data_IF_617474606877
#
_entry.id   IF_617474606877
#
_cell.length_a   1.000
_cell.length_b   1.000
_cell.length_c   1.000
_cell.angle_alpha   90.00
_cell.angle_beta   90.00
_cell.angle_gamma   90.00
#
_symmetry.space_group_name_H-M   'P 1'
#
loop_
_entity.id
_entity.type
_entity.pdbx_description
1 polymer ?
#
# COMPACT_ATOMS: atom_id res chain seq x y z
N UNK A 1 27.46 -5.20 7.89
CA UNK A 1 26.80 -6.30 6.87
C UNK A 1 26.39 -7.25 7.44
N UNK A 2 25.54 -7.75 6.98
CA UNK A 2 24.47 -8.76 7.92
C UNK A 2 24.70 -9.78 7.51
N UNK A 3 25.39 -10.69 8.20
CA UNK A 3 26.43 -11.76 8.12
C UNK A 3 25.38 -13.41 7.80
N UNK A 4 24.23 -13.01 8.48
CA UNK A 4 23.09 -13.98 8.11
C UNK A 4 22.08 -13.75 6.56
N UNK A 5 22.03 -12.31 6.40
CA UNK A 5 21.79 -12.57 4.89
C UNK A 5 22.83 -12.93 3.81
N UNK A 6 24.08 -12.65 4.33
CA UNK A 6 25.08 -13.43 2.85
C UNK A 6 25.16 -14.77 2.94
N UNK A 7 24.68 -15.70 4.17
CA UNK A 7 24.46 -16.68 4.46
C UNK A 7 23.41 -17.49 3.88
N UNK A 8 22.16 -16.66 4.20
CA UNK A 8 21.37 -17.31 3.36
C UNK A 8 20.99 -17.17 1.84
N UNK A 9 21.77 -16.44 1.57
CA UNK A 9 21.53 -16.25 -0.28
C UNK A 9 22.91 -17.30 -0.83
N UNK A 10 23.63 -17.99 0.36
CA UNK A 10 24.63 -18.87 -0.16
C UNK A 10 24.31 -20.11 -0.04
N UNK A 11 23.27 -20.65 0.90
CA UNK A 11 22.19 -21.41 0.84
C UNK A 11 23.20 -22.32 2.38
N UNK A 12 24.21 -20.77 3.05
CA UNK A 12 24.49 -21.21 4.10
C UNK A 12 26.25 -21.48 4.14
N UNK A 13 26.52 -21.89 2.44
CA UNK A 13 27.85 -21.98 2.07
C UNK A 13 28.81 -20.65 2.39
N UNK A 14 30.25 -20.69 2.96
CA UNK A 14 30.88 -19.86 3.29
C UNK A 14 31.34 -19.11 2.06
N UNK A 15 31.82 -19.99 1.07
CA UNK A 15 33.17 -20.07 0.19
C UNK A 15 32.58 -19.99 -1.31
N UNK A 16 31.33 -19.91 -1.46
CA UNK A 16 30.20 -19.98 -2.47
C UNK A 16 30.66 -18.07 -2.57
N UNK A 17 30.51 -17.70 -3.86
CA UNK A 17 30.52 -16.03 -4.46
C UNK A 17 28.76 -15.75 -4.17
N UNK A 18 28.33 -14.58 -3.72
CA UNK A 18 26.76 -14.18 -3.81
C UNK A 18 26.81 -13.85 -5.50
N UNK A 19 25.52 -14.08 -5.47
CA UNK A 19 24.59 -14.32 -7.19
C UNK A 19 25.23 -13.03 -7.36
N UNK A 20 25.64 -12.83 -8.94
CA UNK A 20 25.70 -11.78 -9.53
C UNK A 20 24.54 -10.89 -9.41
N UNK A 21 24.92 -9.43 -9.23
CA UNK A 21 23.81 -8.73 -9.33
C UNK A 21 23.37 -8.43 -7.47
N UNK A 22 23.58 -9.07 -6.96
CA UNK A 22 23.25 -8.60 -5.52
C UNK A 22 24.50 -8.03 -5.15
N UNK A 23 24.31 -7.17 -4.52
CA UNK A 23 25.23 -5.76 -3.92
C UNK A 23 25.02 -5.33 -2.34
N UNK A 24 25.55 -6.10 -1.28
CA UNK A 24 25.38 -5.31 0.41
C UNK A 24 26.32 -3.76 0.57
N UNK A 25 25.83 -2.99 0.95
CA UNK A 25 25.91 -1.75 0.42
C UNK A 25 25.38 -1.12 2.38
N UNK A 26 25.81 -0.44 3.21
CA UNK A 26 25.95 0.52 4.37
C UNK A 26 25.30 1.32 4.12
N UNK A 27 25.90 2.11 3.27
CA UNK A 27 24.81 3.52 2.90
C UNK A 27 24.11 3.24 1.18
N UNK A 28 23.24 4.48 0.98
CA UNK A 28 22.34 3.95 -0.24
C UNK A 28 24.05 4.12 -1.29
N UNK A 29 23.90 3.79 -2.36
CA UNK A 29 24.99 4.64 -3.64
C UNK A 29 25.00 6.02 -4.00
N UNK A 30 25.92 6.91 -3.68
CA UNK A 30 26.28 7.79 -4.48
C UNK A 30 26.01 7.78 -5.94
N UNK A 31 26.15 6.82 -6.95
CA UNK A 31 26.00 7.22 -8.87
C UNK A 31 24.42 7.02 -8.40
N UNK A 32 23.71 8.27 -9.56
CA UNK A 32 22.75 8.13 -9.96
C UNK A 32 22.13 7.27 -10.95
N UNK A 33 21.91 5.97 -10.78
CA UNK A 33 21.26 5.02 -11.24
C UNK A 33 20.03 4.77 -10.61
N UNK A 34 19.00 4.91 -11.55
CA UNK A 34 17.68 4.52 -10.94
C UNK A 34 17.58 2.83 -11.42
N UNK A 35 16.82 2.57 -10.34
CA UNK A 35 15.92 1.01 -10.73
C UNK A 35 14.61 1.59 -10.91
N UNK A 36 13.75 -0.01 -11.81
CA UNK A 36 12.56 0.02 -12.20
C UNK A 36 11.90 -0.15 -10.51
N UNK A 37 12.06 -0.73 -9.69
CA UNK A 37 11.09 -0.92 -9.01
C UNK A 37 12.52 -0.68 -7.35
N UNK A 38 11.75 0.32 -6.14
CA UNK A 38 12.27 0.20 -5.04
C UNK A 38 11.93 0.12 -3.52
N UNK A 39 12.12 -0.90 -2.67
CA UNK A 39 11.13 -0.97 -1.95
C UNK A 39 12.11 -0.72 -0.51
N UNK A 40 11.63 -0.31 0.51
CA UNK A 40 11.47 0.18 1.54
C UNK A 40 11.07 -0.45 2.76
N UNK A 41 11.11 -1.51 3.37
CA UNK A 41 10.19 -2.90 3.94
C UNK A 41 11.01 -2.82 5.20
N UNK A 42 10.19 -2.56 6.08
CA UNK A 42 10.31 -2.73 8.08
C UNK A 42 11.70 -1.21 8.50
N UNK A 43 11.83 -0.64 7.65
CA UNK A 43 13.13 0.16 7.73
C UNK A 43 12.72 1.86 7.81
N UNK A 44 11.42 2.20 7.84
CA UNK A 44 11.59 3.60 8.58
C UNK A 44 11.56 4.06 10.10
N UNK A 45 11.17 3.13 10.78
CA UNK A 45 11.05 2.73 12.18
C UNK A 45 12.80 2.96 12.59
N UNK A 46 13.35 2.30 11.84
CA UNK A 46 14.79 1.88 12.27
C UNK A 46 15.59 3.45 12.52
N UNK A 47 15.23 4.52 11.74
CA UNK A 47 15.76 5.64 11.33
C UNK A 47 15.23 6.70 12.57
N UNK A 48 16.94 7.20 12.43
CA UNK A 48 17.06 7.80 14.06
C UNK A 48 16.06 9.07 14.21
N UNK A 49 15.50 9.58 13.23
CA UNK A 49 14.59 11.01 13.26
C UNK A 49 13.60 11.40 12.07
N UNK A 50 12.53 11.92 12.27
CA UNK A 50 12.13 12.40 10.76
C UNK A 50 12.60 13.13 10.02
N UNK A 51 13.45 13.51 10.13
CA UNK A 51 14.52 14.40 9.36
C UNK A 51 15.31 13.28 8.49
N UNK A 52 15.74 12.61 8.75
CA UNK A 52 16.37 11.55 8.62
C UNK A 52 15.54 10.54 7.62
N UNK A 53 14.54 10.16 8.07
CA UNK A 53 13.51 9.47 7.29
C UNK A 53 12.94 10.29 6.34
N UNK A 54 12.76 11.58 6.04
CA UNK A 54 12.62 12.45 4.84
C UNK A 54 13.68 12.56 3.98
N UNK A 55 14.60 12.75 4.47
CA UNK A 55 15.81 12.63 3.43
C UNK A 55 16.07 11.48 2.84
N UNK A 56 15.69 9.96 3.27
CA UNK A 56 15.92 8.86 2.99
C UNK A 56 14.49 8.75 1.78
N UNK A 57 13.55 8.92 2.15
CA UNK A 57 12.75 9.05 1.50
C UNK A 57 12.72 9.33 -0.27
N UNK A 58 13.43 10.79 0.08
CA UNK A 58 13.54 11.51 -1.02
C UNK A 58 14.90 10.93 -1.75
N UNK A 59 16.10 10.70 -1.22
CA UNK A 59 16.74 9.53 -2.07
C UNK A 59 16.31 8.42 -2.43
N UNK A 60 15.65 8.08 -1.74
CA UNK A 60 14.57 6.41 -2.48
C UNK A 60 14.12 6.44 -3.50
N UNK A 61 13.06 8.07 -3.57
CA UNK A 61 12.64 8.08 -4.54
C UNK A 61 12.97 8.82 -5.73
N UNK A 62 14.80 9.57 -5.39
CA UNK A 62 15.53 9.54 -6.61
C UNK A 62 15.76 8.46 -7.18
N UNK A 63 16.52 7.64 -6.75
CA UNK A 63 16.47 5.91 -7.55
C UNK A 63 15.61 5.70 -7.80
N UNK A 64 14.31 6.17 -7.89
CA UNK A 64 13.04 5.27 -8.34
C UNK A 64 12.44 5.61 -10.21
N UNK A 65 12.98 4.54 -10.50
CA UNK A 65 12.46 5.31 -11.83
C UNK A 65 10.66 4.73 -12.22
N UNK A 66 10.13 3.48 -11.90
CA UNK A 66 8.81 3.44 -12.08
C UNK A 66 7.94 3.32 -10.72
N UNK A 67 8.31 2.54 -10.18
CA UNK A 67 7.93 2.06 -8.32
C UNK A 67 8.94 2.60 -7.42
N UNK A 68 7.99 3.00 -6.23
CA UNK A 68 8.73 2.89 -4.75
C UNK A 68 7.48 2.80 -3.89
N UNK A 69 8.00 1.12 -3.16
CA UNK A 69 7.18 0.64 -2.35
C UNK A 69 7.89 0.46 -0.66
N UNK A 70 6.89 1.20 0.05
CA UNK A 70 7.03 1.43 1.23
C UNK A 70 5.94 0.31 2.09
N UNK A 71 6.60 -0.34 3.23
CA UNK A 71 6.21 -1.33 3.95
C UNK A 71 6.49 -1.23 5.37
N UNK A 72 5.32 -1.37 6.33
CA UNK A 72 5.90 -0.99 7.57
C UNK A 72 4.50 -1.78 8.27
N UNK A 73 5.60 -1.92 9.62
CA UNK A 73 3.99 -2.44 10.80
C UNK A 73 2.96 -2.37 10.82
N UNK A 74 1.78 -2.90 10.83
CA UNK A 74 0.21 -2.44 10.70
C UNK A 74 -0.70 -2.01 12.00
N UNK A 75 0.50 -1.63 12.88
CA UNK A 75 0.44 -0.67 13.82
C UNK A 75 -0.23 0.82 13.87
N UNK A 76 -0.42 1.41 14.74
CA UNK A 76 -1.13 3.08 14.58
C UNK A 76 0.19 3.54 14.21
N UNK A 77 1.49 3.64 14.72
CA UNK A 77 3.01 4.59 14.13
C UNK A 77 3.05 3.90 13.35
N UNK A 78 3.16 2.49 12.70
CA UNK A 78 3.46 2.11 11.44
C UNK A 78 2.75 2.60 10.05
N UNK A 79 1.46 2.59 10.53
CA UNK A 79 0.58 3.28 9.50
C UNK A 79 0.94 5.05 9.19
N UNK A 80 1.21 5.65 10.12
CA UNK A 80 1.17 7.10 10.55
C UNK A 80 2.85 7.32 10.17
N UNK A 81 3.83 6.23 9.72
CA UNK A 81 4.76 6.28 8.68
C UNK A 81 4.95 6.62 7.39
N UNK A 82 3.96 5.35 6.85
CA UNK A 82 3.41 5.45 5.69
C UNK A 82 2.53 6.12 5.23
N UNK A 83 1.88 6.93 5.91
CA UNK A 83 0.98 8.39 5.34
C UNK A 83 2.21 9.60 4.90
N UNK A 84 2.99 9.15 6.53
CA UNK A 84 4.16 10.51 6.17
C UNK A 84 4.66 10.37 4.97
N UNK A 85 5.38 9.06 4.71
CA UNK A 85 6.12 8.90 3.17
C UNK A 85 5.35 9.14 2.54
N UNK A 86 3.64 8.89 2.45
CA UNK A 86 3.24 9.24 1.07
C UNK A 86 2.70 10.66 0.86
N UNK A 87 2.51 11.49 1.93
CA UNK A 87 2.52 12.90 1.72
C UNK A 87 3.61 13.10 1.51
N UNK A 88 4.60 13.04 2.10
CA UNK A 88 6.03 13.58 1.83
C UNK A 88 6.37 13.62 -0.02
N UNK A 89 6.12 12.13 -0.32
CA UNK A 89 6.25 12.25 -1.68
C UNK A 89 5.28 12.80 -2.88
N UNK A 90 4.20 12.93 -2.22
CA UNK A 90 2.95 13.45 -3.10
C UNK A 90 2.99 14.82 -3.09
N UNK A 91 4.15 15.62 -2.48
CA UNK A 91 3.94 17.08 -2.11
C UNK A 91 5.31 17.25 -3.15
N UNK A 92 6.66 16.28 -3.52
CA UNK A 92 7.13 16.87 -3.95
C UNK A 92 6.75 16.97 -5.76
N UNK A 93 7.56 18.62 -6.25
CA UNK A 93 7.40 19.24 -7.44
C UNK A 93 8.14 18.77 -7.76
N UNK A 94 8.37 18.55 -9.51
CA UNK A 94 9.52 18.60 -10.84
C UNK A 94 9.60 20.31 -10.44
N UNK A 95 11.08 20.31 -11.15
CA UNK A 95 11.62 21.51 -12.17
C UNK A 95 10.22 22.00 -12.45
N UNK A 96 9.11 21.73 -13.33
CA UNK A 96 8.32 22.02 -14.24
C UNK A 96 6.86 22.48 -12.71
N UNK A 97 7.51 22.11 -11.25
CA UNK A 97 6.25 22.18 -10.86
C UNK A 97 5.16 21.51 -11.05
N UNK A 98 5.36 20.31 -11.28
CA UNK A 98 4.07 19.24 -11.44
C UNK A 98 4.38 17.99 -10.32
N UNK A 99 3.58 17.31 -10.32
CA UNK A 99 3.36 16.30 -9.48
C UNK A 99 4.33 15.22 -10.17
N UNK A 100 5.60 14.90 -9.12
CA UNK A 100 6.46 13.67 -9.46
C UNK A 100 6.18 12.47 -9.87
N UNK A 101 4.75 12.01 -9.07
CA UNK A 101 4.03 10.74 -9.35
C UNK A 101 2.97 10.34 -8.22
N UNK A 102 2.33 9.58 -8.64
CA UNK A 102 0.79 9.51 -7.84
C UNK A 102 0.87 8.36 -6.89
N UNK A 103 -0.14 7.85 -6.14
CA UNK A 103 -0.61 6.55 -5.70
C UNK A 103 -0.83 5.50 -6.74
N UNK A 104 -0.11 4.57 -6.73
CA UNK A 104 -1.12 3.37 -7.23
C UNK A 104 -1.42 2.24 -6.39
N UNK A 105 -1.03 2.10 -5.21
CA UNK A 105 -1.70 0.94 -4.30
C UNK A 105 -1.54 1.74 -2.80
N UNK A 106 -1.73 1.59 -1.68
CA UNK A 106 -3.36 0.77 -2.15
C UNK A 106 -4.42 2.07 -2.00
N UNK A 107 -4.12 3.44 -1.76
CA UNK A 107 -5.15 4.31 -2.02
C UNK A 107 -5.51 4.37 -3.47
N UNK A 108 -6.98 4.29 -3.43
CA UNK A 108 -6.99 4.85 -4.57
C UNK A 108 -7.25 6.23 -5.49
N UNK A 109 -6.46 6.84 -4.42
CA UNK A 109 -6.50 8.66 -4.23
C UNK A 109 -5.61 9.00 -4.14
N UNK A 110 -4.93 10.73 -4.48
CA UNK A 110 -3.79 11.12 -4.11
C UNK A 110 -4.05 12.20 -3.10
N UNK A 111 -5.40 12.53 -2.84
CA UNK A 111 -5.89 13.36 -1.95
C UNK A 111 -5.44 13.00 -0.20
N UNK A 112 -5.81 13.84 1.06
CA UNK A 112 -5.88 13.62 2.20
C UNK A 112 -6.25 12.13 1.87
N UNK A 113 -5.70 11.24 3.46
CA UNK A 113 -6.01 9.81 3.55
C UNK A 113 -7.19 9.79 4.52
N UNK A 114 -7.97 9.82 4.30
CA UNK A 114 -9.40 9.36 5.37
C UNK A 114 -9.41 9.18 6.60
N UNK A 115 -8.96 8.35 7.05
CA UNK A 115 -8.48 7.67 7.98
C UNK A 115 -7.71 8.50 9.11
N UNK A 116 -6.64 9.30 8.70
CA UNK A 116 -5.97 10.07 9.52
C UNK A 116 -7.01 11.20 10.07
N UNK A 117 -8.06 11.23 9.50
CA UNK A 117 -9.15 12.19 10.29
C UNK A 117 -10.25 11.42 11.36
N UNK A 118 -10.42 10.19 11.24
CA UNK A 118 -10.91 9.54 11.55
C UNK A 118 -10.45 8.83 13.15
N UNK A 119 -8.78 8.79 13.08
CA UNK A 119 -7.74 8.40 13.56
C UNK A 119 -8.07 6.92 13.71
N UNK A 120 -8.01 6.29 12.74
CA UNK A 120 -8.40 4.86 12.07
C UNK A 120 -6.66 4.43 11.47
N UNK A 121 -6.32 3.62 11.75
CA UNK A 121 -5.09 2.85 10.71
C UNK A 121 -6.42 1.97 9.51
N UNK A 122 -5.23 2.60 8.29
CA UNK A 122 -5.40 1.71 6.96
C UNK A 122 -4.33 0.35 7.24
N UNK A 123 -4.72 -0.53 7.28
CA UNK A 123 -4.09 -1.97 7.35
C UNK A 123 -4.55 -3.06 6.67
N UNK A 124 -3.83 -4.18 6.64
CA UNK A 124 -3.72 -5.53 5.20
C UNK A 124 -3.10 -6.46 6.52
N UNK A 125 -4.12 -7.59 6.31
CA UNK A 125 -3.51 -8.80 6.31
C UNK A 125 -3.03 -10.05 5.91
N UNK A 126 -2.21 -10.35 6.04
CA UNK A 126 -1.23 -11.64 5.41
C UNK A 126 -1.42 -12.70 5.87
N UNK A 127 -1.32 -14.16 5.44
CA UNK A 127 -1.45 -15.53 6.71
C UNK A 127 -0.11 -15.83 5.89
N UNK A 128 0.49 -16.80 6.70
CA UNK A 128 2.20 -17.36 6.47
C UNK A 128 2.39 -18.63 7.57
N UNK A 129 2.66 -19.72 7.06
CA UNK A 129 3.63 -20.30 7.73
C UNK A 129 4.65 -20.01 8.58
N UNK A 130 4.98 -20.22 9.91
CA UNK A 130 5.97 -19.68 10.63
C UNK A 130 7.08 -21.02 10.55
N UNK A 131 8.48 -20.99 10.36
CA UNK A 131 9.38 -21.34 10.30
C UNK A 131 9.86 -22.32 12.06
N UNK A 132 8.47 -23.26 12.45
CA UNK A 132 8.49 -23.31 13.81
C UNK A 132 9.38 -24.61 13.96
N UNK A 133 11.22 -24.40 14.33
CA UNK A 133 12.13 -25.33 15.31
C UNK A 133 10.93 -26.10 16.59
N UNK A 134 10.10 -26.63 16.44
CA UNK A 134 10.37 -27.64 17.46
C UNK A 134 8.45 -27.18 18.17
N UNK A 135 7.33 -26.66 17.28
CA UNK A 135 5.85 -26.37 17.55
C UNK A 135 5.09 -26.96 16.76
N UNK A 136 4.11 -26.50 16.91
CA UNK A 136 2.79 -27.29 16.04
C UNK A 136 2.82 -26.16 15.07
N UNK A 137 2.78 -26.99 13.66
CA UNK A 137 1.97 -26.49 12.50
C UNK A 137 1.11 -25.51 12.77
N UNK A 138 0.70 -24.29 12.14
CA UNK A 138 0.02 -23.48 12.11
C UNK A 138 -0.48 -22.14 11.69
N UNK A 139 -1.06 -21.75 10.80
CA UNK A 139 -1.25 -20.37 9.64
C UNK A 139 -1.31 -19.13 11.05
N UNK A 140 -0.27 -18.49 10.83
CA UNK A 140 -0.06 -16.87 11.15
C UNK A 140 -0.75 -16.04 10.34
N UNK A 141 -0.86 -14.82 11.51
CA UNK A 141 -1.34 -13.56 10.52
C UNK A 141 -0.35 -12.59 11.12
N UNK A 142 0.14 -11.72 9.76
CA UNK A 142 0.40 -10.52 10.06
C UNK A 142 -0.30 -9.35 9.24
N UNK A 143 -0.30 -8.08 10.56
CA UNK A 143 -0.85 -6.93 9.79
C UNK A 143 0.08 -6.11 9.52
N UNK A 144 0.36 -5.29 8.17
CA UNK A 144 0.85 -4.52 8.10
C UNK A 144 0.27 -3.38 6.89
N UNK A 145 1.26 -1.96 7.49
CA UNK A 145 0.46 -0.78 6.26
C UNK A 145 1.51 -0.71 5.11
N UNK A 146 0.74 -0.21 3.87
CA UNK A 146 2.14 -0.39 3.03
C UNK A 146 1.36 1.12 2.01
N UNK A 147 2.32 1.40 1.27
CA UNK A 147 2.22 2.45 -0.05
C UNK A 147 2.69 1.92 -1.26
N UNK A 148 2.24 2.04 -2.47
CA UNK A 148 3.02 1.87 -3.55
C UNK A 148 2.73 3.06 -4.43
N UNK A 149 3.79 3.78 -4.50
CA UNK A 149 4.28 5.28 -5.15
C UNK A 149 4.24 5.00 -6.61
N UNK A 150 3.93 5.17 -7.88
CA UNK A 150 4.41 5.30 -9.26
C UNK A 150 4.80 6.72 -9.92
N UNK A 151 6.10 6.80 -10.24
CA UNK A 151 6.66 8.38 -10.96
C UNK A 151 6.10 8.27 -12.47
N UNK A 152 5.86 9.61 -12.85
CA UNK A 152 5.31 10.29 -13.33
C UNK A 152 3.94 10.42 -13.36
N UNK A 153 2.99 10.22 -14.72
CA UNK A 153 1.65 10.83 -15.01
C UNK A 153 0.66 9.53 -14.81
N UNK A 154 0.06 9.58 -14.16
CA UNK A 154 -1.77 8.36 -13.86
C UNK A 154 -2.07 8.51 -15.33
N UNK A 155 -1.88 6.79 -15.67
CA UNK A 155 -2.51 6.67 -16.61
C UNK A 155 -4.28 6.46 -17.45
N UNK A 156 -4.31 6.92 -18.04
CA UNK A 156 -6.11 7.20 -18.29
C UNK A 156 -6.73 5.25 -18.34
N UNK A 157 -6.47 4.38 -18.24
CA UNK A 157 -7.02 2.95 -17.87
C UNK A 157 -6.85 2.74 -16.65
N UNK A 158 -6.22 3.57 -15.65
CA UNK A 158 -6.87 4.18 -13.99
C UNK A 158 -8.34 4.33 -13.84
N UNK A 159 -8.59 3.34 -13.65
CA UNK A 159 -9.96 3.52 -13.08
C UNK A 159 -10.50 4.14 -12.07
N UNK A 160 -9.10 4.15 -10.61
CA UNK A 160 -9.37 3.96 -9.41
C UNK A 160 -10.53 4.10 -8.99
N UNK A 161 -10.63 2.62 -8.90
CA UNK A 161 -11.56 2.02 -8.14
C UNK A 161 -11.89 1.65 -6.66
N UNK A 162 -12.79 1.71 -6.24
CA UNK A 162 -12.84 1.42 -4.51
C UNK A 162 -12.15 0.17 -3.74
N UNK A 163 -11.09 0.58 -3.00
CA UNK A 163 -10.61 -0.15 -2.48
C UNK A 163 -11.34 -0.99 -1.25
N UNK A 164 -11.16 -1.97 -1.10
CA UNK A 164 -12.19 -2.78 0.46
C UNK A 164 -10.85 -2.32 1.43
N UNK A 165 -11.43 -1.06 2.58
CA UNK A 165 -10.17 -0.98 3.47
C UNK A 165 -10.51 -2.02 5.03
N UNK A 166 -11.55 -2.60 4.88
CA UNK A 166 -11.79 -3.24 5.83
C UNK A 166 -12.39 -5.06 5.71
N UNK A 167 -12.20 -5.83 6.48
CA UNK A 167 -12.75 -7.34 6.41
C UNK A 167 -14.57 -7.61 5.97
N UNK A 168 -14.83 -8.27 4.56
CA UNK A 168 -15.93 -8.03 4.12
C UNK A 168 -17.28 -8.81 5.42
N UNK A 169 -18.13 -8.27 5.25
CA UNK A 169 -19.25 -8.18 6.40
C UNK A 169 -20.48 -9.28 5.41
N UNK A 170 -20.02 -10.49 5.18
CA UNK A 170 -21.10 -11.39 4.47
C UNK A 170 -22.40 -11.97 5.50
N UNK A 171 -23.33 -11.36 5.12
CA UNK A 171 -24.25 -11.55 5.79
C UNK A 171 -25.56 -12.73 4.85
N UNK A 172 -26.65 -13.20 5.33
CA UNK A 172 -27.39 -14.32 4.79
C UNK A 172 -27.95 -13.67 3.46
N UNK A 173 -28.29 -12.07 3.03
CA UNK A 173 -28.84 -11.33 1.79
C UNK A 173 -28.11 -10.44 1.47
N UNK A 174 -27.10 -10.10 2.39
CA UNK A 174 -26.24 -8.51 1.82
C UNK A 174 -24.87 -8.61 2.39
N UNK A 175 -23.67 -7.87 1.45
CA UNK A 175 -22.54 -7.97 1.86
C UNK A 175 -22.32 -6.58 2.21
N UNK A 176 -21.51 -6.37 3.01
CA UNK A 176 -21.46 -4.54 3.52
C UNK A 176 -19.94 -4.45 3.46
N UNK A 177 -19.16 -3.60 2.52
CA UNK A 177 -17.82 -3.41 2.35
C UNK A 177 -17.96 -1.54 2.45
N UNK A 178 -16.86 -1.63 3.33
CA UNK A 178 -16.16 -0.43 3.84
C UNK A 178 -15.26 -0.01 2.85
N UNK A 179 -15.11 0.84 2.39
CA UNK A 179 -14.11 1.14 1.09
C UNK A 179 -13.99 2.64 1.51
N UNK A 180 -12.10 2.84 0.56
CA UNK A 180 -11.92 4.22 0.17
C UNK A 180 -12.41 4.46 -1.21
N UNK A 181 -12.28 5.61 -1.24
CA UNK A 181 -12.65 5.97 -3.09
C UNK A 181 -12.17 6.73 -3.49
N UNK A 182 -11.90 7.04 -4.60
CA UNK A 182 -11.53 8.48 -5.59
C UNK A 182 -11.34 9.64 -5.03
N UNK A 183 -12.13 9.71 -3.97
CA UNK A 183 -12.88 10.95 -3.91
C UNK A 183 -11.97 11.57 -2.66
N UNK A 184 -11.36 10.28 -1.97
CA UNK A 184 -10.54 10.71 -0.48
C UNK A 184 -11.69 10.65 0.42
N UNK A 185 -12.56 9.54 0.41
CA UNK A 185 -13.35 9.53 1.67
C UNK A 185 -13.90 8.20 1.96
N UNK A 186 -14.76 7.57 2.84
CA UNK A 186 -14.32 6.28 2.96
C UNK A 186 -15.89 6.51 3.02
N UNK A 187 -16.59 5.43 2.45
CA UNK A 187 -18.09 4.67 2.43
C UNK A 187 -18.30 3.47 2.66
N UNK A 188 -19.24 3.07 3.19
CA UNK A 188 -19.60 2.19 3.62
C UNK A 188 -21.17 1.75 2.64
N UNK A 189 -21.32 0.66 1.95
CA UNK A 189 -22.07 0.13 1.03
C UNK A 189 -22.71 -1.00 1.34
N UNK A 190 -24.07 -1.05 1.61
CA UNK A 190 -24.74 -2.67 1.69
C UNK A 190 -25.01 -3.13 0.62
N UNK A 191 -24.56 -4.27 -0.04
CA UNK A 191 -24.64 -4.64 -1.52
C UNK A 191 -26.28 -5.66 -1.34
N UNK A 192 -26.56 -5.11 -2.00
CA UNK A 192 -27.87 -6.43 -1.97
C UNK A 192 -28.46 -7.01 -3.90
N UNK A 193 -29.02 -8.19 -3.72
CA UNK A 193 -28.98 -8.57 -5.34
C UNK A 193 -30.66 -7.77 -5.70
N UNK A 194 -30.79 -7.25 -4.86
CA UNK A 194 -32.38 -6.12 -5.47
C UNK A 194 -31.88 -4.87 -5.55
N UNK A 195 -31.12 -4.27 -4.70
CA UNK A 195 -31.06 -3.14 -4.81
C UNK A 195 -29.82 -2.40 -6.23
N UNK A 196 -28.59 -3.45 -6.14
CA UNK A 196 -27.92 -3.07 -7.20
C UNK A 196 -27.15 -3.95 -7.68
N UNK A 197 -28.37 -4.97 -8.15
CA UNK A 197 -27.91 -6.29 -8.93
C UNK A 197 -27.64 -7.61 -8.87
N UNK A 198 -27.68 -8.34 -9.38
CA UNK A 198 -27.07 -9.98 -8.94
C UNK A 198 -25.45 -9.43 -9.44
N UNK A 199 -24.83 -8.76 -10.58
CA UNK A 199 -23.51 -8.99 -10.66
C UNK A 199 -22.89 -8.30 -9.28
N UNK A 200 -22.62 -6.60 -9.02
CA UNK A 200 -22.19 -6.06 -7.90
C UNK A 200 -22.30 -7.22 -6.31
N UNK A 201 -23.25 -7.50 -6.10
CA UNK A 201 -23.57 -7.92 -4.89
C UNK A 201 -22.72 -9.27 -4.72
N UNK A 202 -22.69 -10.07 -6.12
CA UNK A 202 -21.96 -11.30 -6.09
C UNK A 202 -20.07 -10.93 -5.91
N UNK A 203 -19.85 -10.03 -6.49
CA UNK A 203 -18.50 -9.56 -7.01
C UNK A 203 -18.25 -9.40 -5.40
N UNK A 204 -19.11 -7.99 -4.72
CA UNK A 204 -18.95 -7.79 -3.25
C UNK A 204 -18.78 -8.88 -2.20
N UNK A 205 -19.56 -9.76 -2.02
CA UNK A 205 -19.68 -10.94 -0.87
C UNK A 205 -18.34 -11.63 -1.70
N UNK A 206 -17.79 -12.16 -2.65
CA UNK A 206 -16.89 -13.03 -2.92
C UNK A 206 -15.25 -11.92 -3.07
N UNK A 207 -15.32 -10.51 -2.39
CA UNK A 207 -14.20 -9.84 -2.38
C UNK A 207 -13.87 -10.04 -0.77
N UNK A 208 -12.63 -9.95 -1.06
CA UNK A 208 -11.77 -9.69 0.37
C UNK A 208 -11.32 -8.90 0.90
N UNK A 209 -10.53 -8.65 1.91
CA UNK A 209 -10.20 -7.27 2.34
C UNK A 209 -8.96 -6.62 1.90
N UNK A 210 -9.01 -5.72 1.21
CA UNK A 210 -7.74 -5.26 0.23
C UNK A 210 -8.42 -5.24 -1.51
N UNK A 211 -9.42 -5.76 -1.68
CA UNK A 211 -9.62 -5.77 -2.88
C UNK A 211 -10.49 -4.51 -3.31
N UNK A 212 -10.08 -4.39 -4.79
CA UNK A 212 -10.04 -3.22 -5.53
C UNK A 212 -11.76 -4.18 -6.32
N UNK A 213 -12.87 -3.22 -5.92
CA UNK A 213 -14.29 -3.25 -6.38
C UNK A 213 -14.80 -2.46 -7.65
N UNK A 214 -14.51 -3.64 -8.91
CA UNK A 214 -15.01 -2.45 -10.16
C UNK A 214 -16.27 -2.21 -10.30
N UNK A 215 -16.58 -1.16 -9.39
CA UNK A 215 -17.81 -0.62 -9.77
C UNK A 215 -17.51 0.99 -9.21
N UNK A 216 -18.45 1.96 -10.15
CA UNK A 216 -18.73 3.26 -9.99
C UNK A 216 -19.90 3.40 -8.90
N UNK A 217 -19.27 4.11 -7.63
CA UNK A 217 -20.36 4.94 -6.55
C UNK A 217 -20.33 6.23 -6.84
N UNK A 218 -22.16 6.07 -7.55
CA UNK A 218 -22.93 7.62 -7.93
C UNK A 218 -23.61 7.71 -6.51
N UNK A 219 -22.72 8.96 -5.77
CA UNK A 219 -23.70 9.62 -4.30
C UNK A 219 -24.83 10.30 -5.41
N UNK A 220 -26.05 9.81 -5.06
CA UNK A 220 -27.13 10.10 -5.83
C UNK A 220 -27.96 11.31 -4.46
N UNK A 221 -27.48 12.02 -4.68
CA UNK A 221 -28.32 13.71 -3.49
C UNK A 221 -27.76 14.92 -3.92
N UNK A 222 -28.45 14.86 -4.40
CA UNK A 222 -29.19 16.77 -5.27
C UNK A 222 -30.47 16.31 -6.06
N UNK A 223 -31.65 16.39 -5.52
CA UNK A 223 -32.72 16.22 -6.50
C UNK A 223 -32.60 16.92 -8.27
N UNK A 224 -33.13 15.91 -8.79
CA UNK A 224 -33.71 16.31 -10.24
C UNK A 224 -35.06 17.14 -9.62
N UNK A 225 -35.03 18.61 -9.51
CA UNK A 225 -36.09 19.24 -9.27
C UNK A 225 -36.86 18.75 -10.71
N UNK A 226 -38.32 18.25 -10.03
CA UNK A 226 -39.40 18.19 -11.26
C UNK A 226 -39.94 19.43 -11.37
N UNK A 227 -40.48 19.12 -12.79
CA UNK A 227 -41.03 20.31 -13.18
C UNK A 227 -39.90 21.53 -13.78
#
# INVERSE_FOLDING_TARGET
>A
MNNFASLILREGKTDTPVPSNVYYRQFLPSQHRPYDMVVSAFSLFELPSSHSRLETLLNLWNKTQEYLIVIEQGTAPGYKLVVEARDFILSLKDKDGNATGYVFAPCSHDKECPSVSINETCNFVVSYFDLELGQREGVKKEIYSYVVLKKGVRSSYDYQWPRIVKPVLKKSKHAICRMCTKEGKHQEIIFTASKHGKIPYKCARSSDWGDLLPINITNVDSTDGAT
#
